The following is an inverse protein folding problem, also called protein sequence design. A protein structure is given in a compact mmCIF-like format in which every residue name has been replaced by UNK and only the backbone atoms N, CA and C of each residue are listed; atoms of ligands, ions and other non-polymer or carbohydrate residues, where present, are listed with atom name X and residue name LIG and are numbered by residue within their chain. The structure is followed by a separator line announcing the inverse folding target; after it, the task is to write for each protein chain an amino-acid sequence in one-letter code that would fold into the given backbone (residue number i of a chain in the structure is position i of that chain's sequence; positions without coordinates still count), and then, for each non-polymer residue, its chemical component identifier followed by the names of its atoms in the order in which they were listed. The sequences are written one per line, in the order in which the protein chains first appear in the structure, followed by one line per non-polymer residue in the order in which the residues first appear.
data_IF_491125933181
#
_entry.id   IF_491125933181
#
_cell.length_a   1.000
_cell.length_b   1.000
_cell.length_c   1.000
_cell.angle_alpha   90.00
_cell.angle_beta   90.00
_cell.angle_gamma   90.00
#
_symmetry.space_group_name_H-M   'P 1'
#
loop_
_entity.id
_entity.type
_entity.pdbx_description
1 polymer ?
2 polymer ?
3 polymer ?
#
loop_
_entity_poly.entity_id
_entity_poly.type
_entity_poly.pdbx_seq_one_letter_code
_entity_poly.pdbx_strand_id
1 'polyribonucleotide' 'UGGCUUAGAAGC' ?
2 'polyribonucleotide' 'GCCCGUCACACCAUGGGAGUAUGACUGGGGUGAAGUCGUAAC' ?
#
# COMPACT_ATOMS: atom_id res chain seq x y z
CA UNK C 2 -11.58 -26.45 1.36
CA UNK C 3 -8.39 -28.29 2.26
CA UNK C 4 -7.12 -26.31 5.26
CA UNK C 5 -4.29 -25.57 2.82
CA UNK C 6 -6.42 -23.92 0.17
CA UNK C 7 -8.33 -21.96 2.79
CA UNK C 8 -4.96 -20.88 4.20
CA UNK C 9 -3.67 -19.81 0.78
CA UNK C 10 -6.77 -17.70 0.09
CA UNK C 11 -6.50 -15.99 3.47
CA UNK C 12 -2.84 -15.06 3.11
CA UNK C 13 -3.09 -14.12 -0.56
CA UNK C 14 -6.15 -11.97 0.11
CA UNK C 15 -4.29 -10.25 2.94
CA UNK C 16 -1.31 -9.60 0.69
CA UNK C 17 -3.50 -8.09 -2.00
CA UNK C 18 -5.22 -5.87 0.56
CA UNK C 19 -1.89 -4.58 1.87
CA UNK C 20 -0.82 -3.72 -1.67
CA UNK C 21 -4.04 -1.87 -2.45
CA UNK C 22 -3.37 -0.09 0.82
CA UNK C 23 0.17 0.95 -0.14
CA UNK C 24 -1.04 2.12 -3.56
CA UNK C 25 -3.77 4.08 -1.81
CA UNK C 26 -1.36 5.95 0.50
CA UNK C 27 1.16 6.66 -2.27
CA UNK C 28 1.85 10.34 -3.02
CA UNK C 29 0.34 11.13 -6.40
CA UNK C 30 -0.64 14.17 -8.46
CA UNK C 31 -3.88 14.93 -6.59
CA UNK C 32 -4.22 15.84 -2.89
CA UNK C 33 -5.17 12.91 -0.69
CA UNK C 34 -5.23 12.84 3.14
CA UNK C 35 -4.18 9.22 2.79
CA UNK C 36 -0.55 10.19 2.15
CA UNK C 37 -0.26 11.56 5.69
CA UNK C 38 -1.22 8.28 7.32
CA UNK C 39 2.44 7.31 7.30
CA UNK C 40 3.85 10.66 8.41
CA UNK C 41 4.56 10.29 12.12
CA UNK C 42 5.40 13.05 14.59
CA UNK C 43 6.87 12.49 18.06
CA UNK C 44 3.97 13.79 20.16
CA UNK C 45 4.39 13.57 23.94
CA UNK C 46 6.66 10.54 23.77
CA UNK C 47 4.69 8.66 21.12
CA UNK C 48 5.38 8.41 17.36
CA UNK C 49 2.05 9.69 16.11
CA UNK C 50 0.57 9.62 12.61
CA UNK C 51 -0.39 13.15 11.63
CA UNK C 52 -4.08 12.55 10.85
CA UNK C 53 -4.52 11.56 14.53
CA UNK C 54 -3.58 15.04 15.68
CA UNK C 55 -5.52 17.01 13.09
CA UNK C 56 -8.51 17.29 10.82
CA UNK C 57 -7.50 16.93 7.18
CA UNK C 58 -9.52 18.29 4.29
CA UNK C 59 -9.28 19.34 0.66
CA UNK C 60 -9.93 23.02 -0.13
CA UNK C 61 -8.38 24.42 -3.30
CA UNK C 62 -8.95 21.42 -5.59
CA UNK C 63 -5.16 21.09 -5.41
CA UNK C 64 -4.61 21.68 -1.67
CA UNK C 65 -4.51 19.65 1.55
CA UNK C 66 -5.25 21.61 4.70
CA UNK C 67 -3.92 20.03 7.91
CA UNK C 68 -5.46 21.65 10.98
CA UNK C 69 -4.07 20.47 14.36
CA UNK C 70 -5.89 21.28 17.59
CA UNK C 71 -2.56 21.55 19.44
CA UNK C 72 -0.95 24.43 17.55
CA UNK C 73 2.52 23.36 18.72
CA UNK C 74 2.13 20.37 16.42
CA UNK C 75 2.42 22.56 13.31
CA UNK C 76 6.18 22.84 13.67
CA UNK C 77 6.44 19.05 14.07
CA UNK C 78 4.27 18.29 11.05
CA UNK C 79 6.41 20.61 8.93
CA UNK C 80 9.64 19.04 10.18
CA UNK C 81 8.28 15.54 9.54
CA UNK C 82 7.08 16.35 6.05
CA UNK C 83 10.36 17.96 4.98
CA UNK C 84 12.13 14.82 6.23
CA UNK C 85 9.86 12.50 4.23
CA UNK C 86 10.13 11.84 0.50
CA UNK C 87 6.66 13.15 -0.35
CA UNK C 88 8.06 15.95 -2.48
CA UNK C 89 5.71 18.37 -0.78
CA UNK C 90 6.42 21.74 0.84
CA UNK C 91 4.55 22.66 4.03
CA UNK C 92 2.99 26.11 4.18
CA UNK C 93 2.73 27.00 7.87
CA UNK C 94 0.50 30.01 8.65
CA UNK C 95 0.66 29.39 12.40
CA UNK C 96 -2.85 27.95 12.41
CA UNK C 97 -2.95 25.30 9.72
CA UNK C 98 -0.46 23.55 7.41
CA UNK C 99 -1.17 23.69 3.68
CA UNK C 100 0.21 21.21 1.19
CA UNK C 101 -0.32 22.24 -2.41
CA UNK C 102 -0.13 19.74 -5.27
CA UNK C 103 1.05 21.54 -8.43
CA UNK C 104 0.26 20.01 -11.85
CA UNK C 105 2.59 17.04 -12.01
CA UNK C 106 5.58 17.01 -14.38
CA UNK C 107 5.83 14.11 -16.79
CA UNK C 108 8.94 13.09 -14.88
CA UNK C 109 6.89 12.82 -11.69
CA UNK C 110 4.18 10.67 -13.29
CA UNK C 111 6.88 8.36 -14.62
CA UNK C 112 8.41 8.27 -11.15
CA UNK C 113 5.12 7.45 -9.44
CA UNK C 114 4.17 4.75 -11.97
CA UNK C 115 7.56 3.16 -11.40
CA UNK C 116 6.88 3.34 -7.65
CA UNK C 117 3.48 1.70 -8.03
CA UNK C 118 4.99 -1.09 -10.11
CA UNK C 119 7.61 -1.89 -7.51
CA UNK C 120 5.01 -1.90 -4.76
CA UNK C 121 3.06 -4.43 -6.81
CA UNK C 122 6.10 -6.51 -7.74
CA UNK C 123 6.80 -6.94 -4.04
CA UNK C 124 3.21 -8.08 -3.60
CA UNK C 125 3.67 -10.65 -6.36
CA UNK C 126 6.80 -11.95 -4.69
CA UNK C 127 4.82 -12.34 -1.47
CA UNK C 128 2.15 -14.25 -3.39
CA UNK C 129 4.63 -16.70 -4.85
CA UNK C 130 6.18 -17.17 -1.41
CA UNK C 131 2.82 -18.19 0.03
CA UNK C 132 2.50 -20.68 -2.84
CA UNK C 133 5.91 -22.22 -2.12
CA UNK C 134 5.39 -22.53 1.63
CA UNK C 135 2.02 -24.24 1.24
CA UNK C 136 3.16 -26.46 -1.60
CA UNK C 137 5.90 -27.91 0.59
CA UNK C 138 3.46 -28.44 3.44
CA UNK C 139 1.31 -30.43 0.99
CA UNK C 140 4.38 -32.34 -0.23
CA UNK C 141 5.17 -33.23 3.38
CA UNK C 142 1.70 -34.61 3.93
CA UNK C 143 2.05 -36.47 0.63
CA UNK C 144 5.31 -37.97 1.84
CA UNK C 145 3.89 -39.27 5.13
CA UNK C 146 1.16 -40.91 3.08
CA UNK C 147 -1.68 -38.74 4.41
CA UNK C 148 -2.34 -37.32 0.95
CA UNK C 149 -2.19 -39.89 -1.86
CA UNK C 150 -0.37 -38.76 -5.01
CA UNK C 151 -3.52 -38.00 -7.02
CA UNK C 152 -5.08 -35.87 -4.28
CA UNK C 153 -1.77 -34.06 -3.94
CA UNK C 154 -1.63 -33.09 -7.61
CA UNK C 155 -5.11 -31.58 -7.73
CA UNK C 156 -4.36 -29.72 -4.50
CA UNK C 157 -1.23 -28.26 -6.09
CA UNK C 158 -3.25 -27.30 -9.16
CA UNK C 159 -5.76 -25.47 -6.99
CA UNK C 160 -2.93 -23.59 -5.31
CA UNK C 161 -1.45 -22.87 -8.72
CA UNK C 162 -4.80 -21.55 -9.90
CA UNK C 163 -5.08 -19.31 -6.81
CA UNK C 164 -1.57 -18.01 -7.36
CA UNK C 165 -2.38 -17.12 -10.97
CA UNK C 166 -5.66 -15.47 -10.10
CA UNK C 167 -3.88 -13.33 -7.50
CA UNK C 168 -0.92 -12.47 -9.69
CA UNK C 169 -3.56 -11.34 -12.20
CA UNK C 170 -5.34 -9.25 -9.59
CA UNK C 171 -2.01 -7.63 -8.77
CA UNK C 172 -1.33 -6.76 -12.40
CA UNK C 173 -4.81 -5.29 -12.42
CA UNK C 174 -4.44 -2.99 -9.43
CA UNK C 175 -1.17 -1.81 -10.94
CA UNK C 176 -2.89 -0.94 -14.22
CA UNK C 177 -5.63 0.87 -12.30
CA UNK C 178 -3.03 2.92 -10.46
CA UNK C 179 -1.02 3.60 -13.60
CA UNK C 180 -4.19 4.93 -15.18
CA UNK C 181 -4.93 7.15 -12.20
CA UNK C 182 -1.45 8.65 -12.40
CA UNK C 183 -1.43 9.18 -16.19
CA UNK C 184 -5.08 10.18 -16.61
CA UNK C 185 -3.86 13.02 -14.32
#
# INVERSE_FOLDING_TARGET
MVNPFIKEAKEKMKRTLEKIEDELRKMRTGKPSPAILEEIKVDYYGVPTPVNQLATISISEERTLVIKPWDKSVLSLIEKAINASDLGLNPINDGNVIRLVFPSPTTEQREKWVKKAKEIVEEGKIAIRNIRREILKKIKEDQKEGLIPEDDAKRLENEIQKLTDEFIEKLDEVFEIKKEEIMEF
#
